data_IF_665481125463
#
_entry.id   IF_665481125463
#
_cell.length_a   1.000
_cell.length_b   1.000
_cell.length_c   1.000
_cell.angle_alpha   90.00
_cell.angle_beta   90.00
_cell.angle_gamma   90.00
#
_symmetry.space_group_name_H-M   'P 1'
#
loop_
_entity.id
_entity.type
_entity.pdbx_description
1 polymer ?
#
# COMPACT_ATOMS: atom_id res chain seq x y z
N UNK A 1 6.46 -26.26 -43.87
CA UNK A 1 7.02 -25.64 -42.91
C UNK A 1 5.61 -24.71 -42.50
N UNK A 2 5.36 -25.07 -41.40
CA UNK A 2 4.23 -24.30 -40.66
C UNK A 2 5.11 -22.91 -39.59
N UNK A 3 4.58 -21.66 -40.29
CA UNK A 3 5.28 -20.67 -38.88
C UNK A 3 4.31 -20.58 -38.22
N UNK A 4 4.53 -21.05 -37.28
CA UNK A 4 4.30 -20.89 -35.30
C UNK A 4 4.27 -19.43 -34.74
N UNK A 5 3.46 -18.24 -35.35
CA UNK A 5 3.78 -17.08 -34.32
C UNK A 5 3.50 -17.36 -33.63
N UNK A 6 4.63 -16.93 -32.62
CA UNK A 6 4.51 -16.68 -31.54
C UNK A 6 3.88 -15.39 -31.30
N UNK A 7 2.63 -15.27 -30.20
CA UNK A 7 1.66 -14.43 -29.74
C UNK A 7 2.29 -14.14 -28.43
N UNK A 8 3.51 -13.16 -28.79
CA UNK A 8 3.39 -12.00 -27.23
C UNK A 8 2.56 -11.49 -27.25
N UNK A 9 1.77 -12.12 -25.74
CA UNK A 9 0.90 -10.94 -24.74
C UNK A 9 1.86 -10.17 -24.33
N UNK A 10 1.82 -8.94 -24.93
CA UNK A 10 2.16 -7.33 -24.31
C UNK A 10 1.35 -7.44 -23.26
N UNK A 11 1.76 -7.91 -21.92
CA UNK A 11 1.06 -7.54 -20.50
C UNK A 11 1.02 -5.72 -20.76
N UNK A 12 -0.07 -5.37 -21.04
CA UNK A 12 -0.43 -3.93 -20.67
C UNK A 12 -0.57 -3.56 -19.23
N UNK A 13 0.86 -3.13 -18.80
CA UNK A 13 0.57 -2.65 -17.18
C UNK A 13 -0.07 -1.33 -17.58
N UNK A 14 -1.16 -1.32 -16.66
CA UNK A 14 -1.96 -0.15 -16.33
C UNK A 14 -0.93 1.22 -16.55
N UNK A 15 -1.03 1.89 -17.11
CA UNK A 15 -0.31 3.53 -17.10
C UNK A 15 -1.21 3.92 -16.20
N UNK A 16 -1.30 4.55 -14.89
CA UNK A 16 -1.71 5.08 -14.37
C UNK A 16 -1.73 6.54 -14.43
N UNK A 17 -0.89 7.28 -15.12
CA UNK A 17 -0.70 8.59 -16.26
C UNK A 17 -1.62 8.76 -16.77
N UNK A 18 -2.64 7.83 -17.55
CA UNK A 18 -3.50 7.93 -18.96
C UNK A 18 -5.34 7.98 -17.94
N UNK A 19 -5.60 7.28 -16.85
CA UNK A 19 -6.40 6.60 -16.13
C UNK A 19 -6.73 6.48 -15.09
N UNK A 20 -6.82 5.17 -14.88
CA UNK A 20 -7.09 4.19 -13.31
C UNK A 20 -5.73 4.67 -12.64
N UNK A 21 -6.14 4.48 -11.30
CA UNK A 21 -5.15 3.79 -10.48
C UNK A 21 -5.65 2.84 -9.54
N UNK A 22 -5.02 1.74 -10.54
CA UNK A 22 -5.68 0.29 -9.67
C UNK A 22 -5.15 -0.31 -9.01
N UNK A 23 -4.44 0.25 -8.27
CA UNK A 23 -3.53 -0.61 -6.57
C UNK A 23 -2.90 0.43 -5.52
N UNK A 24 -2.14 0.46 -4.79
CA UNK A 24 -1.39 0.80 -3.95
C UNK A 24 -0.21 1.73 -4.32
N UNK A 25 0.51 2.79 -4.79
CA UNK A 25 1.19 3.14 -5.62
C UNK A 25 1.03 3.73 -7.12
N UNK A 26 0.08 2.86 -7.29
CA UNK A 26 -0.65 2.89 -9.18
C UNK A 26 -0.06 1.79 -10.03
N UNK A 27 1.26 1.70 -9.89
CA UNK A 27 1.73 0.51 -10.75
C UNK A 27 2.39 -0.78 -10.00
N UNK A 28 2.44 -1.95 -10.30
CA UNK A 28 3.68 -3.07 -10.01
C UNK A 28 4.59 -2.70 -8.72
N UNK A 29 5.57 -1.75 -9.69
CA UNK A 29 6.81 -0.86 -9.05
C UNK A 29 6.78 -0.33 -7.89
N UNK A 30 5.30 -0.03 -7.38
CA UNK A 30 5.06 0.90 -6.27
C UNK A 30 5.62 2.25 -6.38
N UNK A 31 6.35 2.59 -7.29
CA UNK A 31 6.52 3.76 -7.33
C UNK A 31 5.53 5.10 -7.50
N UNK A 32 5.03 6.07 -6.69
CA UNK A 32 4.21 6.95 -6.49
C UNK A 32 4.15 7.92 -7.38
N UNK A 33 4.06 8.22 -8.71
CA UNK A 33 4.87 8.75 -9.51
C UNK A 33 3.06 8.89 -10.84
N UNK A 34 3.03 10.11 -11.39
CA UNK A 34 2.07 10.43 -12.58
C UNK A 34 2.36 11.25 -13.23
N UNK A 35 1.73 11.08 -14.37
CA UNK A 35 2.04 12.02 -15.54
C UNK A 35 0.87 12.99 -15.80
N UNK A 36 -0.05 12.77 -15.03
CA UNK A 36 -0.87 13.12 -15.17
C UNK A 36 -1.11 14.58 -15.07
N UNK A 37 -2.10 15.58 -15.44
CA UNK A 37 -1.84 17.01 -15.31
C UNK A 37 -2.57 18.37 -14.91
N UNK A 38 -2.91 19.26 -14.88
CA UNK A 38 -3.70 20.01 -14.33
C UNK A 38 -4.39 19.70 -12.73
N UNK A 39 -3.89 18.96 -11.68
CA UNK A 39 -4.38 18.66 -11.00
C UNK A 39 -4.35 20.08 -9.54
N UNK A 40 -5.48 19.90 -8.73
CA UNK A 40 -5.75 21.55 -8.45
C UNK A 40 -4.70 21.53 -7.35
N UNK A 41 -3.99 22.88 -7.32
CA UNK A 41 -3.11 23.39 -5.76
C UNK A 41 -3.53 24.07 -4.35
N UNK A 42 -5.46 24.26 -4.97
CA UNK A 42 -5.87 25.38 -3.40
C UNK A 42 -7.38 24.21 -3.28
N UNK A 43 -7.71 24.37 -2.55
CA UNK A 43 -9.11 23.76 -2.36
C UNK A 43 -9.57 23.98 -0.99
N UNK A 44 -10.77 24.52 -0.28
CA UNK A 44 -10.93 24.11 0.59
C UNK A 44 -12.53 23.28 1.15
N UNK A 45 -12.05 22.38 2.04
CA UNK A 45 -13.36 21.44 2.38
C UNK A 45 -14.51 21.96 3.16
N UNK A 46 -14.10 23.34 3.95
CA UNK A 46 -15.26 23.91 4.49
C UNK A 46 -16.50 24.43 3.93
N UNK A 47 -15.78 25.40 2.73
CA UNK A 47 -16.29 26.33 1.58
C UNK A 47 -16.76 25.21 0.43
N UNK A 48 -16.19 24.00 0.44
CA UNK A 48 -16.21 23.55 -0.97
C UNK A 48 -15.79 23.97 -2.34
N UNK A 49 -14.90 24.61 -1.95
CA UNK A 49 -13.62 25.25 -3.16
C UNK A 49 -12.91 24.03 -3.88
N UNK A 50 -13.18 23.82 -4.73
CA UNK A 50 -12.48 22.77 -5.77
C UNK A 50 -12.59 21.29 -5.09
N UNK A 51 -13.92 21.30 -4.64
CA UNK A 51 -14.41 20.03 -4.30
C UNK A 51 -15.07 19.49 -4.75
N UNK A 52 -14.99 17.99 -5.63
CA UNK A 52 -16.01 17.80 -6.41
C UNK A 52 -17.35 17.24 -6.13
N UNK A 53 -16.83 16.60 -4.47
CA UNK A 53 -17.74 15.75 -4.20
C UNK A 53 -16.66 14.93 -2.70
N UNK A 54 -17.91 14.57 -1.77
CA UNK A 54 -17.16 13.87 -0.58
C UNK A 54 -17.81 13.15 -0.10
N UNK A 55 -17.55 11.91 0.85
CA UNK A 55 -18.24 10.82 1.01
C UNK A 55 -17.57 10.28 2.49
N UNK A 56 -18.76 10.36 3.38
CA UNK A 56 -18.54 9.84 4.77
C UNK A 56 -18.04 8.24 5.06
N UNK A 57 -16.71 8.12 5.44
CA UNK A 57 -16.42 6.87 5.78
C UNK A 57 -16.42 6.55 7.24
N UNK A 58 -15.68 4.98 8.13
CA UNK A 58 -15.78 4.96 9.24
C UNK A 58 -14.80 6.23 9.88
N UNK A 59 -14.81 5.77 10.91
CA UNK A 59 -13.53 6.92 11.95
C UNK A 59 -12.30 6.82 11.64
N UNK A 60 -11.63 5.47 10.85
CA UNK A 60 -10.26 5.37 10.90
C UNK A 60 -10.36 4.95 9.29
N UNK A 61 -9.35 5.53 8.39
CA UNK A 61 -8.57 5.48 6.86
C UNK A 61 -7.30 5.46 7.23
N UNK A 62 -7.27 4.30 6.83
CA UNK A 62 -5.43 4.32 6.54
C UNK A 62 -4.93 3.72 5.48
N UNK A 63 -5.59 2.75 4.64
CA UNK A 63 -5.55 2.75 3.31
C UNK A 63 -5.43 3.81 1.88
N UNK A 64 -4.78 3.94 1.27
CA UNK A 64 -4.96 4.79 0.07
C UNK A 64 -6.07 4.31 -0.91
N UNK A 65 -7.09 5.63 -1.44
CA UNK A 65 -7.72 5.18 -2.44
C UNK A 65 -7.44 4.58 -4.00
N UNK A 66 -8.17 3.85 -4.11
CA UNK A 66 -7.93 3.04 -5.74
C UNK A 66 -8.69 3.25 -6.42
N UNK A 67 -8.76 4.03 -7.65
CA UNK A 67 -9.34 4.17 -8.57
C UNK A 67 -9.62 3.13 -10.08
N UNK A 68 -10.74 2.67 -10.47
CA UNK A 68 -11.00 1.73 -11.14
C UNK A 68 -12.14 1.53 -11.48
N UNK A 69 -12.44 1.45 -13.22
CA UNK A 69 -14.13 0.75 -13.55
C UNK A 69 -14.91 1.82 -13.27
N UNK A 70 -14.32 3.53 -13.50
CA UNK A 70 -15.65 3.88 -12.57
C UNK A 70 -15.76 4.66 -11.28
N UNK A 71 -14.83 3.64 -10.65
CA UNK A 71 -15.24 3.84 -8.81
C UNK A 71 -14.06 3.68 -7.90
N UNK A 72 -14.56 4.18 -6.92
CA UNK A 72 -13.21 4.38 -5.93
C UNK A 72 -13.64 3.87 -4.80
N UNK A 73 -12.64 2.96 -4.59
CA UNK A 73 -12.27 1.62 -3.47
C UNK A 73 -11.77 2.37 -2.59
N UNK A 74 -12.03 2.26 -0.88
CA UNK A 74 -11.53 2.70 0.16
C UNK A 74 -11.74 1.99 1.35
N UNK A 75 -10.34 1.32 1.98
CA UNK A 75 -10.74 0.74 3.14
C UNK A 75 -10.68 1.62 4.26
N UNK A 76 -11.62 1.16 5.40
CA UNK A 76 -11.88 1.79 6.85
C UNK A 76 -12.90 1.05 7.72
N UNK A 77 -13.32 1.39 9.04
CA UNK A 77 -14.27 0.88 10.02
C UNK A 77 -15.27 1.01 10.07
N UNK A 78 -16.11 0.39 10.92
CA UNK A 78 -17.64 0.54 10.77
C UNK A 78 -18.51 1.59 11.42
N UNK A 79 -17.52 2.35 12.11
CA UNK A 79 -18.35 3.48 12.85
C UNK A 79 -19.19 4.61 12.22
N UNK A 80 -19.47 4.55 11.05
CA UNK A 80 -20.31 5.02 9.82
C UNK A 80 -21.14 3.91 9.76
N UNK A 81 -21.84 3.19 10.75
CA UNK A 81 -22.87 1.71 10.04
C UNK A 81 -23.82 2.23 9.09
N UNK A 82 -23.86 1.27 7.72
CA UNK A 82 -24.29 1.62 6.79
C UNK A 82 -25.06 0.88 6.59
N UNK A 83 -25.40 -0.46 6.80
CA UNK A 83 -26.09 -1.59 7.27
C UNK A 83 -25.97 -2.18 8.51
N UNK A 84 -27.18 -1.74 8.81
CA UNK A 84 -27.76 -1.61 10.62
C UNK A 84 -28.40 -3.69 10.55
N UNK A 85 -27.77 -4.52 9.70
CA UNK A 85 -27.80 -5.93 9.57
C UNK A 85 -26.13 -6.13 10.01
N UNK A 86 -25.18 -5.54 10.22
CA UNK A 86 -23.57 -5.84 10.67
C UNK A 86 -23.30 -4.79 11.67
N UNK A 87 -23.94 -4.78 13.04
CA UNK A 87 -23.55 -3.73 13.73
C UNK A 87 -22.00 -4.00 13.98
N UNK A 88 -21.64 -3.07 15.32
CA UNK A 88 -20.29 -3.58 15.76
C UNK A 88 -18.99 -3.02 15.11
N UNK A 89 -18.12 -3.31 15.98
CA UNK A 89 -16.60 -3.08 15.24
C UNK A 89 -16.08 -3.77 14.45
N UNK A 90 -16.24 -3.47 12.52
CA UNK A 90 -16.00 -4.25 11.85
C UNK A 90 -14.35 -3.42 10.53
N UNK A 91 -14.06 -4.34 10.06
CA UNK A 91 -13.71 -3.87 8.74
C UNK A 91 -14.27 -3.56 8.06
N UNK A 92 -14.35 -2.39 7.24
CA UNK A 92 -15.19 -2.65 5.71
C UNK A 92 -14.25 -1.84 4.39
N UNK A 93 -14.46 -2.43 3.46
CA UNK A 93 -13.92 -2.17 1.75
C UNK A 93 -15.31 -1.51 1.83
N UNK A 94 -14.99 -0.02 1.18
CA UNK A 94 -16.22 0.48 0.55
C UNK A 94 -16.00 0.85 -1.04
N UNK A 95 -16.95 0.54 -1.80
CA UNK A 95 -17.06 1.30 -3.33
C UNK A 95 -17.85 2.66 -3.35
N UNK A 96 -17.59 3.77 -4.27
CA UNK A 96 -18.05 4.85 -4.52
C UNK A 96 -17.67 5.02 -6.00
N UNK A 97 -19.10 6.01 -6.82
CA UNK A 97 -19.23 6.36 -7.60
C UNK A 97 -18.16 7.05 -8.16
N UNK A 98 -17.23 6.96 -8.75
CA UNK A 98 -15.88 7.84 -8.83
C UNK A 98 -16.56 9.45 -9.68
N UNK A 99 -17.33 9.75 -9.91
CA UNK A 99 -17.79 11.16 -10.41
C UNK A 99 -18.52 11.80 -9.67
N UNK A 100 -19.29 10.96 -9.11
CA UNK A 100 -20.42 11.71 -7.56
C UNK A 100 -19.85 11.67 -6.26
N UNK A 101 -19.63 10.56 -6.14
CA UNK A 101 -19.00 9.93 -4.66
C UNK A 101 -20.48 9.04 -4.15
N UNK A 102 -21.27 8.79 -4.74
CA UNK A 102 -22.45 7.70 -4.58
C UNK A 102 -22.28 6.60 -4.03
N UNK A 103 -22.33 6.03 -3.00
CA UNK A 103 -21.74 5.18 -2.10
C UNK A 103 -22.67 3.76 -2.80
N UNK A 104 -21.87 2.66 -3.50
CA UNK A 104 -22.28 1.22 -4.45
C UNK A 104 -22.85 0.22 -3.41
N UNK A 105 -21.66 -0.01 -3.24
CA UNK A 105 -21.63 -1.18 -2.15
C UNK A 105 -20.67 -1.20 -1.06
N UNK A 106 -20.44 -2.35 -0.18
CA UNK A 106 -19.52 -2.68 0.84
C UNK A 106 -19.06 -4.08 1.04
N UNK A 107 -18.22 -4.38 1.44
CA UNK A 107 -18.14 -5.62 2.05
C UNK A 107 -16.77 -5.25 3.47
N UNK A 108 -17.86 -6.55 4.50
CA UNK A 108 -17.81 -5.96 6.01
C UNK A 108 -17.18 -7.15 6.50
N UNK A 109 -16.29 -7.04 7.34
CA UNK A 109 -15.20 -8.08 8.18
C UNK A 109 -15.34 -8.14 9.25
N UNK A 110 -15.69 -9.14 9.66
CA UNK A 110 -15.53 -9.43 11.37
C UNK A 110 -14.44 -9.33 11.87
N UNK A 111 -14.29 -8.65 13.28
CA UNK A 111 -13.36 -8.31 14.66
C UNK A 111 -12.49 -9.98 14.65
N UNK A 112 -11.69 -10.28 14.57
CA UNK A 112 -10.99 -11.11 15.53
C UNK A 112 -11.43 -11.67 16.82
N UNK A 113 -11.52 -12.28 17.31
CA UNK A 113 -11.90 -12.46 18.80
C UNK A 113 -10.97 -12.47 20.02
N UNK A 114 -9.68 -12.63 19.55
CA UNK A 114 -8.21 -12.24 19.73
C UNK A 114 -8.13 -10.81 20.34
N UNK A 115 -8.66 -9.79 20.18
CA UNK A 115 -8.82 -8.55 20.05
C UNK A 115 -7.82 -8.13 19.77
N UNK A 116 -7.23 -7.01 20.10
CA UNK A 116 -5.67 -6.54 20.00
C UNK A 116 -4.94 -6.94 19.25
N UNK A 117 -4.52 -7.91 19.91
CA UNK A 117 -3.21 -9.45 19.33
C UNK A 117 -3.23 -9.29 17.63
N UNK A 118 -4.31 -9.67 17.62
CA UNK A 118 -4.05 -9.50 16.13
C UNK A 118 -5.27 -8.84 14.93
N UNK A 119 -6.28 -8.08 15.59
CA UNK A 119 -7.19 -6.90 15.10
C UNK A 119 -7.44 -6.17 15.84
N UNK A 120 -6.79 -4.77 15.74
CA UNK A 120 -6.68 -4.09 16.63
C UNK A 120 -8.35 -3.34 16.42
N UNK A 121 -9.11 -2.89 17.72
CA UNK A 121 -10.06 -2.44 17.51
C UNK A 121 -10.48 -0.89 17.44
N UNK A 122 -11.39 -1.03 16.04
CA UNK A 122 -11.32 0.35 15.29
C UNK A 122 -10.85 0.66 14.22
N UNK A 123 -9.83 -0.34 13.98
CA UNK A 123 -8.78 0.26 12.58
C UNK A 123 -9.02 -0.22 11.11
N UNK A 124 -10.20 -0.99 11.32
CA UNK A 124 -10.97 -1.81 10.30
C UNK A 124 -9.73 -2.16 8.59
N UNK A 125 -10.38 -2.05 7.75
CA UNK A 125 -8.97 -2.45 6.65
C UNK A 125 -8.62 -1.34 6.17
N UNK A 126 -7.04 -1.17 6.00
CA UNK A 126 -6.23 -0.65 6.05
C UNK A 126 -5.34 -0.81 4.98
N UNK A 127 -5.84 -2.10 4.26
CA UNK A 127 -4.86 -2.62 2.80
C UNK A 127 -5.69 -1.57 1.88
N UNK A 128 -4.94 -0.88 0.86
CA UNK A 128 -5.52 -0.64 -0.64
C UNK A 128 -5.66 -1.89 -1.15
N UNK A 129 -6.87 -2.18 -2.29
CA UNK A 129 -7.18 -2.76 -2.91
C UNK A 129 -6.29 -3.14 -4.52
N UNK A 130 -6.19 -4.17 -5.31
CA UNK A 130 -5.86 -4.00 -6.89
C UNK A 130 -7.21 -4.28 -7.34
N UNK A 131 -7.34 -3.48 -8.38
CA UNK A 131 -8.37 -4.19 -9.44
C UNK A 131 -7.64 -4.59 -10.58
N UNK A 132 -8.27 -5.54 -11.07
CA UNK A 132 -7.70 -6.40 -12.80
C UNK A 132 -9.46 -6.48 -13.15
N UNK A 133 -9.36 -6.27 -14.09
CA UNK A 133 -10.70 -5.81 -15.65
C UNK A 133 -12.12 -5.82 -14.06
N UNK A 134 -12.73 -6.74 -13.86
CA UNK A 134 -14.04 -7.27 -13.12
C UNK A 134 -13.85 -7.74 -11.88
N UNK A 135 -12.20 -7.68 -11.46
CA UNK A 135 -12.57 -8.31 -9.94
C UNK A 135 -11.09 -7.20 -9.22
N UNK A 136 -11.72 -7.41 -7.90
CA UNK A 136 -11.13 -6.78 -6.89
C UNK A 136 -10.53 -7.51 -5.85
N UNK A 137 -9.32 -7.65 -5.60
CA UNK A 137 -8.58 -8.20 -4.28
C UNK A 137 -7.89 -6.66 -3.71
N UNK A 138 -8.25 -7.69 -1.98
CA UNK A 138 -7.61 -6.92 -0.90
C UNK A 138 -7.47 -7.75 0.34
N UNK A 139 -6.45 -7.32 1.35
CA UNK A 139 -6.55 -7.96 2.63
C UNK A 139 -7.25 -7.69 3.09
N UNK A 140 -8.14 -8.39 4.21
CA UNK A 140 -9.24 -7.88 4.91
C UNK A 140 -8.20 -7.60 6.30
N UNK A 141 -8.76 -6.77 7.66
CA UNK A 141 -8.19 -7.05 8.89
C UNK A 141 -7.85 -8.16 9.47
N UNK A 142 -8.47 -9.34 9.04
CA UNK A 142 -8.31 -10.15 9.85
C UNK A 142 -7.61 -11.37 9.23
N UNK A 143 -7.23 -11.00 7.81
CA UNK A 143 -5.90 -11.71 7.38
C UNK A 143 -6.34 -12.64 6.23
N UNK A 144 -7.83 -12.22 5.75
CA UNK A 144 -8.51 -13.04 4.87
C UNK A 144 -7.98 -12.48 3.13
N UNK A 145 -7.76 -12.79 2.40
CA UNK A 145 -7.26 -12.72 0.99
C UNK A 145 -8.67 -12.81 0.50
N UNK A 146 -9.37 -11.76 -0.04
CA UNK A 146 -10.83 -11.82 -0.65
C UNK A 146 -10.46 -11.13 -2.37
N UNK A 147 -11.41 -11.95 -3.27
CA UNK A 147 -11.34 -11.25 -4.75
C UNK A 147 -12.96 -11.13 -4.83
N UNK A 148 -13.32 -9.89 -5.30
CA UNK A 148 -15.03 -9.73 -5.27
C UNK A 148 -14.92 -9.34 -6.45
N UNK A 149 -16.10 -9.58 -7.07
CA UNK A 149 -17.06 -8.84 -8.40
C UNK A 149 -16.75 -7.25 -8.52
N UNK A 150 -16.33 -6.56 -9.13
CA UNK A 150 -15.82 -5.21 -8.90
C UNK A 150 -17.49 -4.23 -8.73
N UNK A 151 -18.87 -5.17 -9.49
CA UNK A 151 -19.98 -4.32 -9.18
C UNK A 151 -20.75 -4.50 -8.16
N UNK A 152 -20.14 -5.64 -7.40
CA UNK A 152 -20.93 -6.31 -5.99
C UNK A 152 -22.32 -7.07 -6.61
N UNK A 153 -23.50 -6.86 -6.09
CA UNK A 153 -24.39 -7.65 -6.40
C UNK A 153 -25.79 -6.67 -6.86
N UNK A 154 -25.20 -5.02 -7.13
CA UNK A 154 -25.48 -4.12 -7.71
C UNK A 154 -26.36 -4.68 -9.49
N UNK A 155 -25.44 -5.53 -10.19
CA UNK A 155 -25.58 -5.79 -11.50
C UNK A 155 -27.13 -7.02 -11.87
N UNK A 156 -27.31 -7.28 -10.33
CA UNK A 156 -27.91 -8.46 -10.03
C UNK A 156 -27.93 -9.63 -10.25
N UNK A 157 -26.80 -10.37 -10.24
CA UNK A 157 -25.70 -11.52 -10.63
C UNK A 157 -25.39 -11.76 -9.53
N UNK A 158 -24.63 -13.08 -9.20
CA UNK A 158 -24.15 -13.54 -8.36
C UNK A 158 -22.70 -14.38 -9.14
N UNK A 159 -21.74 -13.54 -9.41
CA UNK A 159 -20.27 -14.25 -10.23
C UNK A 159 -19.59 -15.11 -9.12
N UNK A 160 -18.62 -15.66 -10.05
CA UNK A 160 -17.85 -16.70 -9.69
C UNK A 160 -18.52 -17.99 -9.03
N UNK A 161 -18.03 -18.60 -8.68
CA UNK A 161 -17.82 -20.27 -7.55
C UNK A 161 -18.77 -20.28 -6.39
N UNK A 162 -18.63 -19.14 -5.00
CA UNK A 162 -19.22 -18.78 -4.17
C UNK A 162 -20.89 -18.43 -4.30
N UNK A 163 -21.97 -19.26 -3.78
CA UNK A 163 -22.90 -19.11 -4.27
C UNK A 163 -23.52 -19.40 -3.07
N UNK A 164 -23.25 -18.58 -2.23
CA UNK A 164 -23.73 -19.18 -0.48
C UNK A 164 -23.57 -18.17 0.32
N UNK A 165 -23.45 -16.79 -0.07
CA UNK A 165 -23.28 -15.33 0.48
C UNK A 165 -24.37 -15.04 1.30
N UNK A 166 -24.20 -14.61 2.60
CA UNK A 166 -25.45 -14.36 3.34
C UNK A 166 -26.30 -12.82 3.45
N UNK A 167 -25.31 -12.05 2.51
CA UNK A 167 -25.65 -11.00 2.16
C UNK A 167 -25.60 -10.97 0.53
N UNK A 168 -26.55 -10.71 -0.30
CA UNK A 168 -26.68 -10.14 -1.43
C UNK A 168 -27.51 -9.36 -1.67
N UNK A 169 -27.35 -8.22 -1.14
CA UNK A 169 -28.51 -6.98 -1.48
C UNK A 169 -27.57 -6.51 -2.06
N UNK A 170 -28.17 -5.51 -3.16
CA UNK A 170 -27.45 -4.23 -3.75
C UNK A 170 -26.66 -3.62 -3.47
N UNK A 171 -26.22 -3.88 -2.39
CA UNK A 171 -25.08 -2.75 -1.63
C UNK A 171 -24.13 -3.76 -0.63
N UNK A 172 -24.29 -4.93 -0.99
CA UNK A 172 -23.41 -6.04 -0.83
C UNK A 172 -22.45 -6.15 -2.27
N UNK A 173 -20.85 -6.65 -1.30
CA UNK A 173 -20.12 -7.50 -2.50
C UNK A 173 -20.66 -9.16 -2.77
N UNK A 174 -20.17 -9.30 -3.64
CA UNK A 174 -20.09 -10.17 -4.75
C UNK A 174 -18.86 -10.82 -4.62
N UNK A 175 -18.97 -12.33 -3.78
CA UNK A 175 -17.52 -12.93 -3.65
C UNK A 175 -16.86 -13.83 -4.47
N UNK A 176 -15.62 -13.78 -5.18
CA UNK A 176 -15.78 -14.87 -6.13
C UNK A 176 -14.45 -15.91 -5.91
N UNK A 177 -13.76 -15.63 -4.87
CA UNK A 177 -12.88 -16.52 -3.73
C UNK A 177 -12.68 -15.76 -2.54
N UNK A 178 -12.11 -16.65 -1.70
CA UNK A 178 -11.14 -16.45 -0.53
C UNK A 178 -10.35 -17.13 0.16
N UNK A 179 -9.33 -16.32 0.73
CA UNK A 179 -8.10 -17.46 1.31
C UNK A 179 -7.97 -16.48 3.02
N UNK A 180 -8.09 -17.64 3.65
CA UNK A 180 -7.55 -17.17 5.03
C UNK A 180 -6.11 -17.30 4.83
N UNK A 181 -5.66 -16.78 5.44
CA UNK A 181 -3.99 -16.75 5.97
C UNK A 181 -4.04 -17.87 6.99
N UNK A 182 -4.77 -17.28 8.21
CA UNK A 182 -4.75 -18.39 9.28
C UNK A 182 -5.04 -19.30 9.24
N UNK A 183 -6.15 -20.09 8.60
CA UNK A 183 -6.38 -21.35 8.25
C UNK A 183 -5.62 -22.03 7.16
N UNK A 184 -5.24 -21.29 6.03
CA UNK A 184 -4.53 -22.03 5.00
C UNK A 184 -2.90 -22.09 5.17
N UNK A 185 -2.28 -21.24 5.77
CA UNK A 185 -0.82 -21.41 5.47
C UNK A 185 -0.29 -20.60 7.56
N UNK A 186 -1.42 -21.01 8.37
CA UNK A 186 -1.27 -20.72 9.67
C UNK A 186 -0.37 -19.73 10.29
N UNK A 187 -0.50 -18.54 9.29
CA UNK A 187 -0.37 -17.14 9.70
C UNK A 187 -0.76 -16.56 11.31
N UNK A 188 -0.44 -15.63 11.92
CA UNK A 188 -1.01 -15.00 13.42
C UNK A 188 -0.80 -13.79 13.13
N UNK A 189 -1.14 -12.77 12.52
CA UNK A 189 -1.19 -11.54 12.42
C UNK A 189 -1.02 -10.66 13.75
N UNK A 190 0.03 -9.74 13.10
CA UNK A 190 -0.20 -9.17 14.75
C UNK A 190 -0.67 -7.38 14.50
N UNK A 191 -1.12 -7.40 15.60
CA UNK A 191 -2.35 -6.20 15.63
C UNK A 191 -3.52 -5.92 14.10
N UNK A 192 -2.93 -6.38 12.62
CA UNK A 192 -4.29 -6.47 12.08
C UNK A 192 -3.39 -7.10 10.83
N UNK A 193 -3.84 -7.37 9.85
CA UNK A 193 -3.39 -7.55 8.62
C UNK A 193 -3.37 -6.33 7.84
N UNK A 194 -2.52 -6.05 6.52
CA UNK A 194 -2.70 -4.88 6.00
C UNK A 194 -1.99 -4.54 4.91
N UNK A 195 -1.14 -5.84 4.08
CA UNK A 195 -0.50 -6.13 3.18
C UNK A 195 -1.66 -5.69 2.05
N UNK A 196 -1.31 -4.78 0.98
CA UNK A 196 -2.33 -4.17 -0.32
C UNK A 196 -1.18 -5.04 -1.53
N UNK A 197 -2.03 -6.25 -1.77
CA UNK A 197 -1.76 -6.96 -2.81
C UNK A 197 -1.62 -6.52 -4.44
N UNK A 198 -0.67 -6.90 -5.02
CA UNK A 198 0.43 -7.18 -6.24
C UNK A 198 0.27 -8.34 -6.94
N UNK A 199 0.25 -7.86 -8.36
CA UNK A 199 -0.33 -8.85 -9.28
C UNK A 199 1.55 -8.43 -10.37
N UNK A 200 1.42 -10.34 -10.86
CA UNK A 200 2.60 -10.45 -11.94
C UNK A 200 1.60 -11.90 -12.79
N UNK A 201 1.32 -11.55 -13.94
CA UNK A 201 0.58 -12.81 -14.40
C UNK A 201 -0.56 -13.04 -13.66
N UNK A 202 -0.68 -14.92 -13.52
CA UNK A 202 -1.96 -15.05 -13.01
C UNK A 202 -1.59 -15.26 -11.30
N UNK A 203 -0.65 -14.33 -10.59
CA UNK A 203 -0.11 -14.17 -9.53
C UNK A 203 -0.69 -12.73 -8.93
N UNK A 204 -0.76 -13.26 -7.55
CA UNK A 204 -1.55 -12.46 -6.12
C UNK A 204 -0.30 -12.10 -5.46
N UNK A 205 0.35 -11.30 -4.85
CA UNK A 205 1.47 -11.58 -3.86
C UNK A 205 0.84 -10.16 -2.86
N UNK A 206 1.11 -10.86 -1.55
CA UNK A 206 0.73 -10.27 -0.10
C UNK A 206 1.61 -10.92 1.11
N UNK A 207 1.45 -9.81 1.63
CA UNK A 207 2.60 -10.48 3.04
C UNK A 207 1.51 -11.01 3.81
N UNK A 208 1.89 -12.20 4.80
CA UNK A 208 0.93 -12.66 6.14
C UNK A 208 0.59 -11.54 7.03
N UNK A 209 1.49 -10.43 7.08
CA UNK A 209 0.89 -9.86 8.35
C UNK A 209 1.65 -11.00 9.70
N UNK A 210 2.00 -12.11 9.85
CA UNK A 210 2.62 -12.80 10.86
C UNK A 210 3.40 -12.06 11.56
N UNK A 211 3.52 -12.10 13.15
CA UNK A 211 4.10 -11.43 14.15
C UNK A 211 3.93 -11.81 15.10
N UNK A 212 4.67 -10.82 16.24
CA UNK A 212 4.80 -11.62 17.15
C UNK A 212 3.39 -11.86 18.46
N UNK A 213 3.37 -12.28 19.33
CA UNK A 213 1.71 -11.82 20.63
C UNK A 213 1.84 -10.91 21.21
N UNK A 214 0.93 -10.53 22.09
CA UNK A 214 0.67 -9.36 22.58
C UNK A 214 1.79 -9.10 23.34
N UNK A 215 2.26 -9.99 23.99
CA UNK A 215 3.40 -9.44 24.85
C UNK A 215 4.76 -9.24 24.15
N UNK A 216 4.49 -8.74 22.64
CA UNK A 216 5.55 -8.60 21.80
C UNK A 216 7.51 -9.81 22.32
N UNK A 217 7.40 -10.41 22.68
CA UNK A 217 8.30 -11.05 22.75
C UNK A 217 8.06 -12.93 22.28
N UNK A 218 7.05 -13.42 21.99
CA UNK A 218 6.57 -14.64 21.27
C UNK A 218 6.31 -14.47 20.33
N UNK A 219 6.86 -15.57 19.55
CA UNK A 219 6.28 -15.79 18.07
C UNK A 219 5.23 -16.76 17.71
N UNK A 220 3.90 -16.63 17.89
CA UNK A 220 3.39 -17.70 17.94
C UNK A 220 3.23 -19.48 16.84
N UNK A 221 3.57 -18.32 15.65
CA UNK A 221 3.62 -19.05 14.14
C UNK A 221 5.01 -18.67 13.64
N UNK A 222 6.12 -19.27 14.63
CA UNK A 222 7.60 -19.12 13.25
C UNK A 222 7.98 -19.91 12.20
N UNK A 223 6.82 -20.84 11.98
CA UNK A 223 6.93 -21.65 10.70
C UNK A 223 5.58 -21.00 9.35
N UNK A 224 5.16 -20.21 9.70
CA UNK A 224 4.28 -19.35 9.37
C UNK A 224 4.67 -18.93 7.99
N UNK A 225 4.67 -18.49 6.58
CA UNK A 225 5.19 -17.83 5.59
C UNK A 225 5.14 -16.07 5.84
N UNK A 226 5.65 -15.57 5.25
CA UNK A 226 6.24 -14.22 5.55
C UNK A 226 5.44 -13.61 4.16
N UNK A 227 5.50 -14.26 2.94
CA UNK A 227 5.04 -13.72 1.87
C UNK A 227 4.05 -14.75 1.24
N UNK A 228 3.18 -15.13 0.40
CA UNK A 228 2.52 -15.87 -0.23
C UNK A 228 2.31 -15.18 -1.70
N UNK A 229 2.47 -16.02 -2.39
CA UNK A 229 1.74 -16.05 -3.91
C UNK A 229 0.45 -16.96 -4.00
N UNK A 230 -0.60 -16.66 -4.47
CA UNK A 230 -1.96 -17.35 -5.22
C UNK A 230 -2.46 -16.73 -6.17
N UNK A 231 -2.65 -17.49 -6.93
CA UNK A 231 -3.41 -18.00 -8.41
C UNK A 231 -4.57 -17.05 -8.20
N UNK A 232 -4.53 -15.87 -9.24
CA UNK A 232 -5.78 -14.79 -9.02
C UNK A 232 -7.37 -15.66 -9.24
N UNK A 233 -6.87 -16.38 -10.40
CA UNK A 233 -8.45 -16.89 -10.44
C UNK A 233 -8.55 -18.03 -9.67
N UNK A 234 -8.14 -18.74 -9.25
CA UNK A 234 -8.53 -20.03 -8.31
C UNK A 234 -8.52 -19.74 -6.75
N UNK A 235 -7.66 -18.64 -6.66
CA UNK A 235 -7.63 -18.39 -4.71
C UNK A 235 -7.14 -19.61 -4.36
N UNK A 236 -6.11 -20.28 -5.42
CA UNK A 236 -5.47 -21.35 -4.44
C UNK A 236 -3.73 -20.73 -4.33
N UNK A 237 -2.85 -21.30 -3.00
CA UNK A 237 -1.81 -20.93 -2.75
C UNK A 237 -1.06 -21.64 -3.80
N UNK A 238 0.31 -20.81 -5.12
CA UNK A 238 1.41 -21.27 -5.16
C UNK A 238 2.73 -21.57 -4.91
N UNK A 239 2.82 -21.12 -4.36
CA UNK A 239 4.24 -20.42 -3.57
C UNK A 239 4.29 -19.86 -2.49
N UNK A 240 5.05 -19.96 -0.58
CA UNK A 240 5.28 -19.03 0.42
C UNK A 240 6.74 -18.94 0.15
N UNK A 241 7.58 -18.09 1.41
CA UNK A 241 8.52 -18.10 1.82
C UNK A 241 8.74 -17.84 3.27
N UNK A 242 9.23 -18.87 4.18
CA UNK A 242 9.20 -18.31 5.19
C UNK A 242 10.95 -18.00 5.86
N UNK A 243 11.77 -17.06 5.21
CA UNK A 243 13.18 -16.76 4.98
C UNK A 243 13.36 -16.38 6.44
N UNK A 244 12.05 -15.78 7.31
CA UNK A 244 12.34 -14.76 8.18
C UNK A 244 12.37 -15.16 9.75
N UNK A 245 11.97 -17.04 9.71
CA UNK A 245 11.48 -17.87 10.22
C UNK A 245 11.17 -17.26 12.25
N UNK A 246 11.83 -17.32 12.89
CA UNK A 246 11.17 -16.73 14.25
C UNK A 246 11.83 -14.98 14.87
N UNK A 247 12.55 -14.79 13.51
CA UNK A 247 13.17 -13.53 13.64
C UNK A 247 12.59 -12.41 12.94
N UNK A 248 11.37 -11.89 13.94
CA UNK A 248 10.51 -11.24 13.33
C UNK A 248 10.34 -10.15 14.75
N UNK A 249 10.61 -8.85 14.71
CA UNK A 249 10.51 -7.72 15.74
C UNK A 249 9.18 -7.47 16.09
N UNK A 250 8.47 -7.55 15.77
CA UNK A 250 7.17 -6.53 15.83
C UNK A 250 5.95 -7.80 14.86
N UNK A 251 5.67 -7.07 13.49
CA UNK A 251 5.13 -7.68 12.91
C UNK A 251 5.44 -7.87 11.46
N UNK A 252 4.82 -8.47 10.06
CA UNK A 252 5.38 -8.58 9.00
C UNK A 252 4.17 -7.07 8.04
N UNK A 253 4.16 -5.66 7.73
CA UNK A 253 3.40 -5.20 7.31
C UNK A 253 4.11 -4.18 6.41
N UNK A 254 5.03 -4.27 5.75
CA UNK A 254 5.81 -4.11 4.23
C UNK A 254 4.75 -4.86 3.18
N UNK A 255 3.85 -4.35 2.22
CA UNK A 255 3.19 -4.32 0.61
C UNK A 255 4.90 -4.57 0.34
N UNK A 256 4.44 -5.91 -0.80
CA UNK A 256 5.36 -6.55 -1.73
C UNK A 256 5.36 -5.67 -2.99
N UNK A 257 5.96 -5.38 -3.96
CA UNK A 257 6.38 -5.10 -5.05
C UNK A 257 6.74 -5.76 -6.13
N UNK A 258 6.63 -5.43 -7.78
CA UNK A 258 7.12 -6.24 -8.70
C UNK A 258 7.55 -5.62 -9.81
N UNK A 259 8.56 -5.75 -10.12
CA UNK A 259 9.30 -5.94 -11.24
C UNK A 259 10.10 -6.20 -11.91
N UNK A 260 10.83 -5.71 -13.19
CA UNK A 260 11.91 -6.36 -13.80
C UNK A 260 13.48 -5.94 -13.30
N UNK A 261 14.33 -6.78 -12.92
CA UNK A 261 15.43 -6.31 -12.30
C UNK A 261 16.47 -7.29 -12.96
N UNK A 262 17.37 -6.98 -13.53
CA UNK A 262 18.18 -7.39 -14.41
C UNK A 262 17.90 -8.21 -15.79
N UNK A 263 16.73 -8.15 -15.99
CA UNK A 263 15.97 -8.71 -16.79
C UNK A 263 14.77 -10.31 -16.42
N UNK A 264 15.00 -10.12 -15.31
CA UNK A 264 14.51 -10.98 -14.59
C UNK A 264 12.95 -10.24 -13.54
N UNK A 265 12.00 -11.02 -13.91
CA UNK A 265 10.86 -10.71 -13.34
C UNK A 265 10.79 -10.76 -11.59
N UNK A 266 10.74 -10.21 -10.95
CA UNK A 266 11.25 -9.89 -9.12
C UNK A 266 10.18 -9.24 -8.55
N UNK A 267 9.46 -10.38 -7.74
CA UNK A 267 8.72 -9.85 -6.63
C UNK A 267 9.56 -9.13 -5.40
N UNK A 268 9.66 -8.48 -4.73
CA UNK A 268 10.61 -7.94 -3.77
C UNK A 268 9.64 -7.42 -2.24
N UNK A 269 10.38 -8.37 -1.65
CA UNK A 269 9.46 -8.42 0.18
C UNK A 269 10.22 -7.85 0.74
N UNK A 270 9.98 -6.77 1.80
CA UNK A 270 10.66 -6.32 2.84
C UNK A 270 10.03 -6.92 4.29
N UNK A 271 10.75 -7.39 5.21
CA UNK A 271 10.10 -8.20 6.24
C UNK A 271 10.76 -7.86 7.61
N UNK A 272 10.19 -8.12 8.86
CA UNK A 272 9.95 -8.09 9.76
C UNK A 272 11.16 -8.26 10.71
N UNK A 273 12.23 -8.89 9.94
CA UNK A 273 13.49 -9.08 10.30
C UNK A 273 14.39 -8.32 10.13
N UNK A 274 13.98 -7.05 9.50
CA UNK A 274 14.94 -5.90 9.05
C UNK A 274 15.27 -6.63 7.74
N UNK A 275 15.56 -7.24 6.82
CA UNK A 275 15.59 -7.54 5.64
C UNK A 275 14.77 -7.63 4.60
N UNK A 276 15.08 -6.82 3.52
CA UNK A 276 14.77 -7.53 2.32
C UNK A 276 15.25 -8.68 1.21
N UNK A 277 14.05 -8.86 0.50
CA UNK A 277 14.80 -10.53 -0.25
C UNK A 277 13.73 -10.21 -1.68
N UNK A 278 14.82 -10.15 -2.68
CA UNK A 278 14.02 -10.36 -4.29
C UNK A 278 13.78 -11.83 -4.33
N UNK A 279 12.30 -12.22 -4.89
CA UNK A 279 11.98 -13.55 -5.56
C UNK A 279 11.73 -13.38 -6.77
N UNK A 280 12.61 -14.81 -7.68
CA UNK A 280 11.55 -14.60 -8.71
C UNK A 280 9.99 -15.02 -8.96
N UNK A 281 9.33 -14.04 -9.22
CA UNK A 281 8.04 -13.86 -10.10
C UNK A 281 6.60 -14.90 -9.49
N UNK A 282 7.63 -15.68 -10.77
CA UNK A 282 6.59 -17.10 -10.99
C UNK A 282 6.78 -18.24 -9.90
N UNK A 283 7.96 -18.24 -9.34
CA UNK A 283 8.27 -19.45 -9.05
C UNK A 283 8.47 -19.60 -7.39
N UNK A 284 8.61 -18.31 -6.69
CA UNK A 284 9.38 -17.91 -5.38
C UNK A 284 10.34 -18.19 -5.12
N UNK A 285 11.49 -18.62 -5.78
CA UNK A 285 13.17 -19.30 -6.26
C UNK A 285 13.57 -17.20 -5.49
N UNK A 286 14.35 -17.63 -4.09
CA UNK A 286 14.84 -16.76 -3.41
C UNK A 286 16.13 -16.27 -4.06
N UNK A 287 16.33 -15.36 -4.83
CA UNK A 287 16.93 -14.67 -5.79
C UNK A 287 18.41 -13.98 -4.75
N UNK A 288 18.06 -13.10 -3.99
CA UNK A 288 18.93 -12.15 -3.26
C UNK A 288 18.19 -11.92 -1.66
N UNK A 289 19.14 -11.66 -0.98
CA UNK A 289 18.87 -10.52 0.54
C UNK A 289 19.71 -9.82 0.63
N UNK A 290 19.07 -8.82 1.54
CA UNK A 290 19.73 -7.75 1.69
C UNK A 290 19.62 -7.57 3.46
N UNK A 291 20.50 -7.24 4.43
CA UNK A 291 20.08 -6.74 5.80
C UNK A 291 19.76 -5.28 5.66
N UNK A 292 19.19 -4.50 6.00
CA UNK A 292 18.42 -3.18 6.49
C UNK A 292 19.44 -2.17 7.78
N UNK A 293 19.99 -3.26 8.58
CA UNK A 293 20.38 -2.60 9.51
C UNK A 293 21.90 -2.52 9.55
N UNK A 294 22.51 -1.98 10.13
CA UNK A 294 23.70 -1.86 10.73
C UNK A 294 24.57 -3.13 11.10
N UNK A 295 25.73 -3.60 11.14
CA UNK A 295 26.37 -4.71 10.92
C UNK A 295 26.61 -4.93 12.85
N UNK A 296 26.87 -3.68 13.53
CA UNK A 296 26.51 -3.67 14.76
C UNK A 296 25.65 -3.77 15.85
N UNK A 297 24.11 -3.80 14.65
CA UNK A 297 22.98 -4.00 15.17
C UNK A 297 22.84 -5.64 16.13
N UNK A 298 22.18 -5.01 17.30
CA UNK A 298 22.12 -6.15 18.11
C UNK A 298 20.79 -6.75 18.22
N UNK A 299 20.39 -7.99 18.32
CA UNK A 299 19.06 -8.76 17.96
C UNK A 299 18.55 -8.45 19.73
N UNK A 300 17.34 -8.18 20.03
CA UNK A 300 16.18 -7.36 19.13
C UNK A 300 16.35 -6.25 19.42
N UNK A 301 17.15 -5.74 20.31
CA UNK A 301 17.71 -4.37 21.05
C UNK A 301 17.47 -3.08 19.80
N UNK A 302 18.45 -3.28 19.04
CA UNK A 302 19.09 -2.06 18.34
C UNK A 302 18.63 -2.24 16.68
N UNK A 303 17.57 -3.54 16.45
CA UNK A 303 17.39 -3.47 15.08
C UNK A 303 16.18 -3.18 14.70
N UNK A 304 16.04 -2.87 13.73
CA UNK A 304 15.05 -2.26 12.54
C UNK A 304 14.14 -2.90 12.12
N UNK A 305 12.71 -2.93 11.93
CA UNK A 305 12.15 -3.70 11.04
C UNK A 305 11.78 -2.74 9.63
N UNK A 306 11.15 -3.46 8.54
CA UNK A 306 11.27 -2.84 7.20
C UNK A 306 9.04 -2.65 7.09
N UNK A 307 8.66 -1.55 7.25
CA UNK A 307 7.04 -1.03 7.20
C UNK A 307 7.05 -0.47 6.21
N UNK A 308 7.88 0.06 5.57
CA UNK A 308 7.81 0.94 4.36
C UNK A 308 7.47 -0.04 3.09
N UNK A 309 7.21 0.28 1.99
CA UNK A 309 6.93 -0.74 0.63
C UNK A 309 7.93 -0.39 -0.13
N UNK A 310 8.92 -1.51 -0.92
CA UNK A 310 9.80 -1.56 -1.40
C UNK A 310 9.63 -0.75 -2.64
N UNK A 311 10.41 0.24 -3.07
CA UNK A 311 10.10 0.59 -4.36
C UNK A 311 10.92 0.20 -5.84
N UNK A 312 10.69 -0.40 -6.72
CA UNK A 312 11.81 -1.31 -8.32
C UNK A 312 12.08 0.03 -9.03
N UNK A 313 13.45 0.89 -9.42
CA UNK A 313 13.35 1.52 -10.17
C UNK A 313 14.32 1.56 -10.88
N UNK A 314 14.80 1.85 -11.72
CA UNK A 314 16.02 0.76 -12.79
C UNK A 314 17.07 0.09 -12.41
N UNK A 315 16.12 -1.21 -11.96
CA UNK A 315 17.23 -2.42 -11.53
C UNK A 315 18.03 -2.20 -10.40
N UNK A 316 17.21 -1.56 -9.26
CA UNK A 316 17.45 -1.22 -8.36
C UNK A 316 15.85 -1.04 -7.22
N UNK A 317 16.63 -1.12 -6.14
CA UNK A 317 15.52 -1.36 -4.65
C UNK A 317 15.76 -0.54 -3.86
N UNK A 318 14.77 0.69 -3.81
CA UNK A 318 14.99 1.69 -2.59
C UNK A 318 13.40 1.31 -1.34
N UNK A 319 14.23 1.35 -0.27
CA UNK A 319 14.00 1.06 0.69
C UNK A 319 14.11 2.02 2.03
N UNK A 320 12.98 2.59 3.01
CA UNK A 320 14.01 3.03 4.12
C UNK A 320 12.94 1.36 5.19
N UNK A 321 13.60 1.73 6.31
CA UNK A 321 13.57 1.16 7.53
C UNK A 321 13.25 1.71 8.56
N UNK A 322 12.65 1.10 9.59
CA UNK A 322 12.11 1.74 10.86
C UNK A 322 11.70 1.09 11.77
N UNK A 323 11.45 1.64 13.18
CA UNK A 323 11.21 0.76 14.14
C UNK A 323 9.55 1.11 13.89
N UNK A 324 8.61 0.43 14.81
CA UNK A 324 7.04 0.27 15.24
C UNK A 324 7.55 1.99 16.12
N UNK A 325 6.60 2.78 15.48
CA UNK A 325 5.93 4.24 15.94
C UNK A 325 6.39 4.13 17.99
N UNK A 326 5.51 2.87 18.30
CA UNK A 326 5.70 2.27 19.93
C UNK A 326 7.33 2.51 20.65
N UNK A 327 8.24 2.15 19.76
CA UNK A 327 9.66 1.88 20.15
C UNK A 327 10.49 3.11 19.94
N UNK A 328 9.73 4.43 20.31
CA UNK A 328 10.47 5.66 20.03
C UNK A 328 10.82 6.37 18.43
N UNK A 329 11.86 7.10 18.45
CA UNK A 329 12.11 7.97 17.78
C UNK A 329 13.36 7.45 16.46
N UNK A 330 13.73 6.45 16.44
CA UNK A 330 14.97 5.84 16.28
C UNK A 330 15.28 6.59 14.83
N UNK A 331 16.55 5.86 14.34
CA UNK A 331 17.42 6.35 13.38
C UNK A 331 16.97 5.47 12.34
N UNK A 332 16.34 6.02 11.20
CA UNK A 332 15.85 5.31 10.19
C UNK A 332 17.49 4.83 9.21
N UNK A 333 17.30 3.89 7.82
CA UNK A 333 17.85 3.90 7.02
C UNK A 333 17.39 3.93 6.19
N UNK A 334 17.74 4.68 4.94
CA UNK A 334 17.24 4.87 3.47
C UNK A 334 18.41 4.29 2.33
N UNK A 335 18.47 3.22 1.79
CA UNK A 335 19.00 2.14 0.68
C UNK A 335 18.96 2.37 -0.74
N UNK A 336 19.63 2.66 -1.32
CA UNK A 336 19.38 1.72 -3.14
C UNK A 336 20.64 0.49 -3.38
N UNK A 337 19.58 -0.40 -3.64
CA UNK A 337 19.82 -1.74 -3.79
C UNK A 337 19.70 -2.03 -5.17
N UNK A 338 20.99 -2.80 -5.52
CA UNK A 338 21.53 -3.56 -6.82
C UNK A 338 20.60 -4.70 -7.02
N UNK A 339 19.65 -4.47 -7.54
CA UNK A 339 18.77 -6.43 -7.67
C UNK A 339 19.27 -7.41 -8.23
N UNK A 340 20.29 -6.56 -9.17
CA UNK A 340 20.60 -7.83 -9.83
C UNK A 340 21.53 -8.93 -9.41
N UNK A 341 22.18 -8.60 -8.31
CA UNK A 341 23.20 -9.27 -7.67
C UNK A 341 21.95 -10.80 -7.05
N UNK A 342 23.22 -11.52 -6.95
CA UNK A 342 22.75 -13.05 -6.03
C UNK A 342 23.03 -13.08 -4.98
N UNK A 343 22.10 -13.64 -3.59
CA UNK A 343 22.44 -14.49 -2.47
C UNK A 343 22.44 -13.05 -1.40
N UNK A 344 23.43 -13.65 -0.52
CA UNK A 344 23.64 -12.48 0.59
C UNK A 344 24.58 -11.22 -0.20
N UNK A 345 23.64 -9.99 -0.27
CA UNK A 345 23.91 -9.00 -1.42
C UNK A 345 24.38 -7.68 -0.38
N UNK A 346 23.99 -8.18 1.06
CA UNK A 346 24.25 -6.70 1.63
C UNK A 346 25.61 -6.22 1.65
N UNK A 347 26.64 -6.35 1.77
CA UNK A 347 27.36 -5.54 1.15
C UNK A 347 27.82 -5.09 -0.41
N UNK A 348 27.32 -6.05 -1.31
CA UNK A 348 27.82 -6.42 -2.73
C UNK A 348 26.51 -5.78 -3.63
N UNK A 349 25.96 -5.51 -2.84
CA UNK A 349 24.16 -4.86 -3.68
C UNK A 349 23.91 -3.22 -3.11
N UNK A 350 25.45 -2.72 -2.30
CA UNK A 350 24.66 -1.43 -1.37
C UNK A 350 25.31 -0.93 -2.80
N UNK A 351 24.52 0.08 -3.44
CA UNK A 351 24.70 1.24 -4.22
C UNK A 351 25.06 2.55 -2.97
N UNK A 352 24.31 3.04 -2.13
CA UNK A 352 24.13 3.75 -1.71
C UNK A 352 23.34 3.79 -0.15
N UNK A 353 23.81 4.62 0.93
CA UNK A 353 23.23 4.41 2.05
C UNK A 353 22.57 5.88 2.80
N UNK A 354 21.79 6.58 3.05
CA UNK A 354 21.62 7.46 3.52
C UNK A 354 20.85 7.45 5.16
N UNK A 355 21.74 7.94 5.87
CA UNK A 355 21.63 7.79 7.73
C UNK A 355 21.20 9.21 8.41
N UNK A 356 20.50 9.85 7.84
CA UNK A 356 20.07 11.36 8.39
C UNK A 356 18.85 11.16 8.47
N UNK A 357 17.90 10.27 7.54
CA UNK A 357 16.67 9.94 7.68
C UNK A 357 15.98 9.54 9.11
N UNK A 358 15.54 9.59 9.65
CA UNK A 358 14.30 9.04 10.87
C UNK A 358 13.86 7.51 10.50
N UNK A 359 12.96 6.86 11.41
CA UNK A 359 12.61 5.69 11.04
C UNK A 359 11.49 6.16 10.12
N UNK A 360 11.24 5.57 9.22
CA UNK A 360 10.33 5.85 8.21
C UNK A 360 9.17 4.48 7.58
N UNK A 361 8.33 5.00 7.21
CA UNK A 361 6.96 3.51 7.18
C UNK A 361 6.20 3.74 5.55
N UNK A 362 7.16 5.35 5.28
CA UNK A 362 6.53 5.64 4.12
C UNK A 362 7.00 4.93 2.75
N UNK A 363 6.58 4.96 1.91
CA UNK A 363 6.97 4.29 0.00
C UNK A 363 7.95 5.80 -0.12
N UNK A 364 9.02 5.29 -0.89
CA UNK A 364 9.79 6.38 -1.60
C UNK A 364 9.08 6.80 -2.50
N UNK A 365 8.88 8.08 -3.23
CA UNK A 365 8.92 8.56 -4.65
C UNK A 365 9.84 9.17 -5.72
N UNK A 366 10.13 8.27 -6.74
CA UNK A 366 11.33 8.46 -7.65
C UNK A 366 10.41 9.10 -8.94
N UNK A 367 11.58 10.52 -9.48
CA UNK A 367 11.14 11.16 -10.79
C UNK A 367 11.99 12.18 -10.88
N UNK A 368 12.63 12.20 -12.05
CA UNK A 368 13.67 13.14 -12.82
C UNK A 368 15.31 13.01 -11.84
N UNK A 369 15.01 11.92 -11.47
CA UNK A 369 16.77 12.06 -11.01
C UNK A 369 16.99 11.73 -9.14
N UNK A 370 15.56 12.22 -8.80
CA UNK A 370 14.85 13.17 -7.24
C UNK A 370 14.03 12.03 -6.82
N UNK A 371 14.80 11.18 -5.29
CA UNK A 371 14.01 10.67 -4.44
C UNK A 371 12.99 11.17 -3.38
N UNK A 372 12.00 11.42 -3.41
CA UNK A 372 11.30 11.95 -2.07
C UNK A 372 10.29 10.71 -1.38
N UNK A 373 11.06 10.95 0.03
CA UNK A 373 10.47 9.91 1.38
C UNK A 373 10.22 10.84 2.41
N UNK A 374 9.00 10.79 3.04
CA UNK A 374 9.00 11.13 4.88
C UNK A 374 9.72 10.17 5.39
N UNK A 375 9.92 10.82 6.82
CA UNK A 375 10.34 10.02 8.06
C UNK A 375 8.86 10.22 8.83
N UNK A 376 8.70 9.51 9.57
CA UNK A 376 7.53 9.22 10.67
C UNK A 376 7.24 10.69 11.79
N UNK A 377 9.02 10.91 11.83
CA UNK A 377 9.09 12.26 12.54
C UNK A 377 8.22 13.53 12.16
N UNK A 378 8.09 13.37 10.72
CA UNK A 378 7.50 14.43 9.72
C UNK A 378 8.24 15.15 8.82
N UNK A 379 9.61 15.04 8.56
CA UNK A 379 10.58 15.36 7.58
C UNK A 379 10.09 14.42 5.97
N UNK A 380 10.06 15.66 5.31
CA UNK A 380 10.18 15.02 3.84
C UNK A 380 11.64 15.29 3.45
N UNK A 381 12.08 14.26 2.80
CA UNK A 381 13.58 14.49 2.43
C UNK A 381 13.37 13.93 0.69
N UNK A 382 14.60 14.89 0.31
CA UNK A 382 14.66 14.90 -1.17
C UNK A 382 16.07 14.59 -1.09
N UNK A 383 16.22 13.16 -1.86
CA UNK A 383 17.91 13.16 -2.40
C UNK A 383 18.34 13.03 -3.45
N UNK A 384 19.06 12.89 -3.98
CA UNK A 384 19.88 12.99 -5.09
C UNK A 384 20.05 11.11 -5.76
N UNK A 385 19.46 10.74 -6.33
CA UNK A 385 19.17 9.61 -6.66
C UNK A 385 20.41 8.66 -7.30
N UNK A 386 21.45 9.18 -7.73
CA UNK A 386 22.93 9.14 -8.12
C UNK A 386 23.99 8.97 -6.69
N UNK A 387 23.67 10.05 -6.26
CA UNK A 387 25.22 10.47 -5.02
C UNK A 387 23.95 9.59 -3.55
N UNK A 388 22.94 9.39 -3.20
CA UNK A 388 22.18 8.95 -2.38
C UNK A 388 22.10 10.06 -1.23
N UNK A 389 23.03 11.51 -1.45
CA UNK A 389 23.35 12.73 -0.71
C UNK A 389 21.72 13.61 -0.80
N UNK A 390 21.49 14.54 0.73
CA UNK A 390 20.04 14.62 0.75
C UNK A 390 20.38 16.37 -0.12
N UNK A 391 19.25 16.25 -0.95
CA UNK A 391 19.07 18.03 -2.08
C UNK A 391 18.95 19.03 -0.92
N UNK A 392 17.74 18.48 -0.20
CA UNK A 392 16.87 19.52 1.34
C UNK A 392 15.73 18.64 1.80
N UNK A 393 15.67 19.15 2.97
CA UNK A 393 14.96 18.28 3.64
C UNK A 393 13.87 19.29 4.27
N UNK A 394 12.70 19.40 4.15
CA UNK A 394 11.55 20.08 4.42
C UNK A 394 10.64 19.47 5.92
N UNK A 395 10.50 20.10 6.68
CA UNK A 395 9.89 19.85 8.14
C UNK A 395 8.42 20.28 7.91
N UNK A 396 7.61 19.02 8.38
CA UNK A 396 6.21 18.91 7.54
C UNK A 396 5.48 19.63 9.45
N UNK A 397 6.07 19.89 10.02
CA UNK A 397 5.83 20.09 11.94
C UNK A 397 4.69 18.91 12.21
N UNK A 398 4.48 17.92 11.51
CA UNK A 398 3.26 16.82 12.05
C UNK A 398 4.01 15.75 11.40
N UNK A 399 3.72 14.51 12.92
CA UNK A 399 3.94 13.41 12.38
C UNK A 399 3.59 12.85 10.83
N UNK A 400 3.84 12.11 9.86
CA UNK A 400 3.90 11.79 8.72
C UNK A 400 3.81 10.11 8.47
N UNK A 401 2.30 9.93 7.87
CA UNK A 401 2.07 8.65 7.81
C UNK A 401 2.14 7.84 6.00
N UNK A 402 1.39 9.01 5.50
CA UNK A 402 1.69 9.08 3.71
C UNK A 402 2.70 8.61 3.63
N UNK A 403 2.70 8.56 1.75
CA UNK A 403 3.91 8.69 1.51
C UNK A 403 3.27 10.02 0.74
N UNK A 404 4.71 10.41 -0.22
CA UNK A 404 4.62 11.33 -1.38
C UNK A 404 4.10 11.13 -2.59
N UNK A 405 3.03 11.45 -3.18
CA UNK A 405 2.62 11.44 -4.85
C UNK A 405 3.75 12.50 -5.44
N UNK A 406 4.27 12.37 -6.10
CA UNK A 406 4.98 12.88 -7.50
C UNK A 406 3.79 13.30 -8.34
N UNK A 407 3.56 14.35 -9.13
CA UNK A 407 2.49 14.45 -10.38
C UNK A 407 3.12 16.30 -10.74
N UNK A 408 2.67 16.14 -11.66
CA UNK A 408 2.81 17.43 -13.05
C UNK A 408 4.00 18.41 -12.11
N UNK A 409 4.97 17.99 -11.29
CA UNK A 409 6.17 18.77 -11.34
C UNK A 409 5.90 19.56 -9.65
N UNK A 410 4.88 18.38 -8.90
CA UNK A 410 4.94 19.01 -7.75
C UNK A 410 4.60 17.75 -6.85
N UNK A 411 4.92 18.01 -5.63
CA UNK A 411 5.06 16.84 -4.64
C UNK A 411 3.57 17.05 -3.68
N UNK A 412 2.77 16.23 -3.54
CA UNK A 412 1.38 16.37 -2.43
C UNK A 412 2.21 15.70 -1.08
N UNK A 413 1.81 15.67 -0.15
CA UNK A 413 1.82 14.61 0.89
C UNK A 413 1.46 15.56 2.12
N UNK A 414 0.43 14.37 2.56
CA UNK A 414 -0.68 14.50 4.05
C UNK A 414 0.06 15.07 5.41
N UNK A 415 -0.37 14.70 6.66
CA UNK A 415 -0.17 14.42 7.85
C UNK A 415 -0.90 13.98 9.02
N UNK A 416 -0.61 14.20 10.28
CA UNK A 416 -0.91 14.10 10.98
C UNK A 416 -2.04 15.05 11.77
N UNK A 417 -1.46 16.51 11.42
CA UNK A 417 -2.62 17.59 11.74
C UNK A 417 -3.67 17.62 10.93
N UNK A 418 -3.30 17.12 9.46
CA UNK A 418 -4.91 17.11 8.31
C UNK A 418 -4.49 18.19 7.45
N UNK A 419 -2.90 18.31 7.37
CA UNK A 419 -2.42 19.43 6.56
C UNK A 419 -1.76 18.45 5.36
N UNK A 420 -2.43 19.43 3.65
CA UNK A 420 -1.65 18.38 3.14
C UNK A 420 -0.99 19.93 1.89
N UNK A 421 0.81 19.34 2.44
CA UNK A 421 1.25 20.37 2.06
C UNK A 421 1.86 20.04 0.27
N UNK A 422 1.56 21.02 -0.11
CA UNK A 422 2.18 20.92 -2.03
C UNK A 422 3.62 21.37 -2.03
N UNK A 423 4.67 21.05 -2.45
CA UNK A 423 5.73 21.31 -3.00
C UNK A 423 5.93 21.25 -4.57
N UNK A 424 7.24 22.19 -4.71
CA UNK A 424 7.28 22.16 -6.04
C UNK A 424 8.25 21.28 -5.91
N UNK A 425 8.00 19.58 -6.97
CA UNK A 425 9.18 18.92 -7.71
C UNK A 425 10.62 19.30 -8.00
N UNK A 426 11.69 18.48 -7.59
CA UNK A 426 12.89 19.42 -7.90
C UNK A 426 14.05 19.47 -6.86
N UNK A 427 15.23 20.66 -7.85
CA UNK A 427 16.70 20.37 -6.45
C UNK A 427 16.26 21.72 -5.57
N UNK A 428 15.03 22.39 -6.01
CA UNK A 428 15.08 23.79 -5.01
C UNK A 428 13.88 23.61 -4.16
N UNK A 429 13.95 23.52 -3.19
CA UNK A 429 12.50 23.63 -2.10
C UNK A 429 12.19 24.91 -2.41
N UNK A 430 10.94 24.31 -2.83
CA UNK A 430 10.01 25.50 -2.69
C UNK A 430 7.86 25.28 -2.22
N UNK A 431 7.92 25.61 -1.31
CA UNK A 431 6.55 25.05 -0.61
C UNK A 431 5.34 26.12 -1.90
N UNK A 432 4.23 25.53 -2.26
CA UNK A 432 3.47 26.53 -3.19
C UNK A 432 1.96 26.45 -2.32
N UNK A 433 1.83 25.40 -1.47
CA UNK A 433 0.27 25.71 -1.10
C UNK A 433 0.46 24.57 0.47
N UNK A 434 -0.68 24.85 0.93
CA UNK A 434 -0.79 24.23 2.33
C UNK A 434 -2.15 24.28 2.65
N UNK A 435 -2.91 23.46 2.71
CA UNK A 435 -4.59 23.37 3.20
C UNK A 435 -4.96 22.46 4.37
N UNK A 436 -5.89 22.41 5.30
CA UNK A 436 -6.22 21.27 6.42
C UNK A 436 -7.57 20.88 5.75
N UNK A 437 -7.27 19.33 6.01
CA UNK A 437 -8.42 18.50 5.78
C UNK A 437 -9.55 18.52 6.47
N UNK A 438 -9.52 19.06 7.72
CA UNK A 438 -10.28 19.05 8.73
C UNK A 438 -9.97 18.02 9.92
N UNK A 439 -9.10 16.65 9.47
CA UNK A 439 -8.78 15.61 10.10
C UNK A 439 -7.51 14.99 9.91
N UNK A 440 -6.67 14.37 10.30
CA UNK A 440 -5.60 13.42 10.23
C UNK A 440 -5.15 12.61 8.73
N UNK A 441 -4.47 12.89 8.04
CA UNK A 441 -4.40 12.75 6.39
C UNK A 441 -3.56 10.98 6.69
N UNK A 442 -3.81 10.37 6.68
CA UNK A 442 -2.81 8.84 6.38
C UNK A 442 -2.50 8.36 5.69
N UNK A 443 -3.38 8.92 4.44
CA UNK A 443 -3.46 8.44 3.10
C UNK A 443 -2.30 8.86 2.19
N UNK A 444 -1.80 8.18 1.38
CA UNK A 444 -1.53 8.93 0.15
C UNK A 444 -2.09 9.46 -0.98
N UNK A 445 -2.21 10.97 -1.54
CA UNK A 445 -3.35 11.44 -2.50
C UNK A 445 -3.19 10.37 -3.93
N UNK A 446 -4.32 10.21 -4.48
CA UNK A 446 -4.17 9.30 -5.79
C UNK A 446 -5.25 10.49 -7.16
N UNK A 447 -4.53 9.94 -8.20
CA UNK A 447 -4.29 10.83 -9.24
C UNK A 447 -5.29 10.29 -10.19
N UNK A 448 -6.73 10.31 -10.84
CA UNK A 448 -7.31 9.61 -11.92
C UNK A 448 -8.38 10.82 -12.50
N UNK A 449 -8.29 10.51 -13.95
CA UNK A 449 -9.10 11.04 -14.56
C UNK A 449 -9.06 12.45 -14.45
N UNK A 450 -7.79 13.40 -14.11
CA UNK A 450 -8.14 14.71 -14.12
C UNK A 450 -8.51 15.07 -12.65
N UNK A 451 -8.13 14.07 -11.65
CA UNK A 451 -9.27 14.45 -9.98
C UNK A 451 -8.00 13.92 -9.23
N UNK A 452 -8.13 14.24 -8.43
CA UNK A 452 -6.99 14.51 -7.33
C UNK A 452 -8.34 13.55 -6.23
N UNK A 453 -7.71 12.36 -5.56
CA UNK A 453 -8.46 11.58 -4.75
C UNK A 453 -7.69 11.57 -3.39
N UNK A 454 -8.36 11.82 -2.08
CA UNK A 454 -7.54 12.26 -0.82
C UNK A 454 -8.81 11.42 0.78
N UNK A 455 -8.51 10.76 0.93
CA UNK A 455 -9.06 10.39 2.24
C UNK A 455 -8.39 10.93 3.61
N UNK A 456 -9.15 11.67 4.57
CA UNK A 456 -8.35 11.78 5.48
C UNK A 456 -9.29 10.72 6.66
N UNK A 457 -9.28 10.71 8.33
CA UNK A 457 -9.52 9.53 8.83
C UNK A 457 -11.09 9.12 8.91
N UNK A 458 -12.01 10.25 8.38
CA UNK A 458 -13.11 9.80 8.47
C UNK A 458 -13.97 10.06 6.62
N UNK A 459 -13.25 11.06 5.82
CA UNK A 459 -13.98 11.26 4.74
C UNK A 459 -12.67 11.05 3.71
N UNK A 460 -14.16 10.53 2.63
CA UNK A 460 -13.03 10.78 0.96
C UNK A 460 -13.08 11.88 0.12
N UNK A 461 -12.65 12.15 -0.24
CA UNK A 461 -12.73 13.74 -1.18
C UNK A 461 -12.24 13.55 -2.33
N UNK A 462 -13.21 13.92 -3.58
CA UNK A 462 -12.72 13.90 -4.74
C UNK A 462 -12.25 16.13 -5.43
N UNK A 463 -11.54 15.87 -5.31
CA UNK A 463 -10.85 17.69 -5.65
C UNK A 463 -10.29 17.66 -6.85
N UNK A 464 -10.35 19.08 -6.92
CA UNK A 464 -10.88 19.14 -9.10
C UNK A 464 -11.75 20.71 -8.95
N UNK A 465 -11.30 21.80 -9.95
CA UNK A 465 -12.33 22.33 -9.95
C UNK A 465 -13.40 21.48 -11.09
N UNK A 466 -14.79 21.95 -10.64
CA UNK A 466 -15.94 21.38 -11.16
C UNK A 466 -15.69 22.01 -12.31
N UNK A 467 -15.71 20.98 -13.69
CA UNK A 467 -15.92 21.81 -14.94
C UNK A 467 -17.50 22.38 -15.25
N UNK A 468 -17.40 23.39 -15.18
CA UNK A 468 -18.99 24.28 -15.15
C UNK A 468 -19.13 23.57 -16.66
N UNK A 469 -20.50 23.28 -16.18
CA UNK A 469 -21.31 23.04 -17.35
C UNK A 469 -21.85 24.97 -18.21
N UNK A 470 -21.14 25.22 -18.69
CA UNK A 470 -20.93 25.99 -20.09
C UNK A 470 -22.26 25.90 -20.73
#
# INVERSE_FOLDING_TARGET
MTIIALLLALIAISDPGSGDWPMWGGTPDRNMVSAMKGLPTDWDVKTKKNVKWMANLGSQSYGNPVVAGGMVFVGTNNESMRDPKQPGDRGVLMAFRETTGEFLWQQTNEKLSSGRANDWPYQGVASSPLVDGTHLYYTSNRGIVWCLDINGFRDGKNDGPVTDEKLTGQFDADVIWSFDMMEEVGSYPHNLSNSSPVMFGDLIFVSTSNGQDESHVNIPSPKAPAIIAINKTTGKLVWEDNSVEDRILHGQWSTPSVGKIGGVDQVVSAQGDGWVRGYEALTGKKLWEFDTNPKDSVWPKTRNEVIGTPVIYEDKVYIANGQDPEHGEGVGHLYAIDGTKRGDITTTGRVWHYDKIRRSISTASIADGLLYIPDFSGFLHCIDLKTGQAVWVHDMFAAVWASALVVDGKIYLGDEDGDVTILQAGRTKKVLAEMNMGSAVYATAVPAHGTLFLNNRNQLFALGTSSGTR
#
